data_IF_660956855158
#
_entry.id   IF_660956855158
#
_cell.length_a   1.000
_cell.length_b   1.000
_cell.length_c   1.000
_cell.angle_alpha   90.00
_cell.angle_beta   90.00
_cell.angle_gamma   90.00
#
_symmetry.space_group_name_H-M   'P 1'
#
loop_
_entity.id
_entity.type
_entity.pdbx_description
1 polymer ?
#
# COMPACT_ATOMS: atom_id res chain seq x y z
N UNK A 1 -11.71 18.79 9.04
CA UNK A 1 -10.54 17.62 9.00
C UNK A 1 -10.80 17.24 7.67
N UNK A 2 -10.21 16.70 6.95
CA UNK A 2 -10.07 15.77 5.97
C UNK A 2 -10.36 13.99 6.25
N UNK A 3 -11.22 13.91 6.05
CA UNK A 3 -12.03 12.55 6.32
C UNK A 3 -11.59 11.80 5.74
N UNK A 4 -10.83 10.70 5.94
CA UNK A 4 -10.64 9.46 4.69
C UNK A 4 -11.04 8.20 5.00
N UNK A 5 -12.01 7.37 4.18
CA UNK A 5 -12.94 6.37 4.56
C UNK A 5 -11.90 5.28 3.37
N UNK A 6 -12.02 4.19 4.07
CA UNK A 6 -11.83 2.87 3.50
C UNK A 6 -13.28 1.79 3.29
N UNK A 7 -13.73 1.18 1.87
CA UNK A 7 -14.25 0.45 2.05
C UNK A 7 -14.04 -0.83 0.89
N UNK A 8 -14.09 -2.02 1.85
CA UNK A 8 -13.67 -3.20 1.45
C UNK A 8 -14.67 -4.29 0.96
N UNK A 9 -14.83 -4.51 -0.51
CA UNK A 9 -16.26 -5.12 -1.17
C UNK A 9 -15.50 -6.68 -1.24
N UNK A 10 -15.67 -7.53 -0.73
CA UNK A 10 -15.40 -9.07 -0.75
C UNK A 10 -15.75 -9.15 -2.02
N UNK A 11 -15.26 -10.02 -3.25
CA UNK A 11 -15.73 -10.27 -4.29
C UNK A 11 -16.11 -12.07 -4.73
N UNK A 12 -14.95 -13.18 -3.73
CA UNK A 12 -15.18 -13.85 -4.09
C UNK A 12 -13.61 -14.57 -3.55
N UNK A 13 -13.54 -16.10 -3.03
CA UNK A 13 -12.51 -16.74 -2.34
C UNK A 13 -11.99 -15.65 -1.08
N UNK A 14 -10.49 -15.52 -1.65
CA UNK A 14 -10.29 -14.28 -0.52
C UNK A 14 -9.68 -12.99 -1.03
N UNK A 15 -10.02 -12.64 -2.61
CA UNK A 15 -10.21 -11.74 -3.19
C UNK A 15 -11.54 -10.79 -2.78
N UNK A 16 -10.46 -9.19 -2.65
CA UNK A 16 -11.93 -7.91 -2.37
C UNK A 16 -11.17 -7.05 -2.94
N UNK A 17 -12.32 -6.35 -3.23
CA UNK A 17 -11.71 -4.74 -3.77
C UNK A 17 -11.66 -3.53 -3.11
N UNK A 18 -11.08 -2.92 -2.81
CA UNK A 18 -10.63 -1.70 -1.90
C UNK A 18 -11.26 -0.39 -2.41
N UNK A 19 -11.98 0.41 -1.81
CA UNK A 19 -12.46 1.72 -2.71
C UNK A 19 -12.00 2.97 -1.18
N UNK A 20 -11.97 4.05 -1.92
CA UNK A 20 -11.07 5.14 -1.10
C UNK A 20 -12.41 6.49 -0.80
N UNK A 21 -13.51 5.93 -1.27
CA UNK A 21 -14.71 6.30 -1.63
C UNK A 21 -14.85 8.02 -2.49
N UNK A 22 -13.51 8.06 -3.32
CA UNK A 22 -13.07 8.83 -4.16
C UNK A 22 -13.25 8.21 -5.52
N UNK A 23 -13.78 7.40 -6.12
CA UNK A 23 -13.47 6.75 -7.30
C UNK A 23 -12.65 6.17 -7.40
N UNK A 24 -11.65 5.72 -6.77
CA UNK A 24 -10.22 4.73 -6.81
C UNK A 24 -10.61 3.94 -6.23
N UNK A 25 -10.00 2.30 -6.88
CA UNK A 25 -10.25 1.61 -6.19
C UNK A 25 -8.98 0.50 -6.58
N UNK A 26 -8.45 -0.59 -5.77
CA UNK A 26 -7.73 -1.07 -5.61
C UNK A 26 -8.32 -3.01 -5.48
N UNK A 27 -7.69 -4.03 -6.29
CA UNK A 27 -7.89 -4.96 -5.75
C UNK A 27 -6.87 -6.01 -5.13
N UNK A 28 -7.24 -6.46 -3.88
CA UNK A 28 -6.16 -7.27 -2.47
C UNK A 28 -6.72 -8.52 -3.18
N UNK A 29 -5.85 -9.49 -3.26
CA UNK A 29 -5.82 -11.03 -3.84
C UNK A 29 -4.37 -11.88 -2.75
N UNK A 30 -4.75 -12.73 -2.53
CA UNK A 30 -3.61 -13.31 -2.00
C UNK A 30 -2.92 -14.30 -2.82
N UNK A 31 -1.48 -14.83 -2.98
CA UNK A 31 -0.93 -15.92 -3.74
C UNK A 31 -1.80 -17.27 -3.87
N UNK A 32 -1.74 -18.44 -5.13
CA UNK A 32 -2.16 -18.97 -5.15
C UNK A 32 -1.65 -20.27 -4.53
N UNK A 33 -0.48 -19.90 -3.83
CA UNK A 33 -0.19 -21.33 -2.91
C UNK A 33 -0.03 -20.56 -1.01
N UNK A 34 -0.94 -19.59 -1.18
CA UNK A 34 -1.72 -19.23 0.06
C UNK A 34 -3.04 -18.99 -0.20
N UNK A 35 -3.71 -19.50 -1.46
CA UNK A 35 -5.08 -19.88 -1.26
C UNK A 35 -6.03 -18.89 -2.42
N UNK A 36 -5.22 -17.66 -2.68
CA UNK A 36 -5.85 -16.90 -3.80
C UNK A 36 -5.41 -17.01 -5.00
N UNK A 37 -5.90 -16.33 -6.04
CA UNK A 37 -6.01 -16.04 -7.57
C UNK A 37 -5.08 -15.17 -8.42
N UNK A 38 -3.95 -15.12 -6.87
CA UNK A 38 -2.74 -14.02 -7.34
C UNK A 38 -3.33 -12.63 -8.12
N UNK A 39 -4.60 -11.55 -8.04
CA UNK A 39 -5.10 -10.84 -8.91
C UNK A 39 -5.33 -9.60 -8.65
N UNK A 40 -4.10 -9.13 -7.24
CA UNK A 40 -3.60 -8.28 -6.54
C UNK A 40 -2.33 -8.53 -6.13
N UNK A 41 -2.01 -7.40 -4.91
CA UNK A 41 -0.75 -7.40 -3.88
C UNK A 41 -1.95 -8.06 -2.82
N UNK A 42 -1.48 -8.44 -2.13
CA UNK A 42 -1.89 -8.59 -0.57
C UNK A 42 -2.03 -7.87 -0.21
N UNK A 43 -3.01 -7.34 1.08
CA UNK A 43 -3.40 -6.21 1.68
C UNK A 43 -2.20 -5.72 2.81
N UNK A 44 -1.35 -6.66 3.16
CA UNK A 44 0.21 -6.45 3.96
C UNK A 44 1.24 -5.69 2.70
N UNK A 45 1.74 -6.13 1.46
CA UNK A 45 2.04 -5.80 0.41
C UNK A 45 1.77 -4.27 0.28
N UNK A 46 0.47 -4.12 -0.17
CA UNK A 46 -0.52 -2.66 -0.60
C UNK A 46 -0.15 -2.15 0.75
N UNK A 47 -0.05 -2.32 2.24
CA UNK A 47 0.42 -1.52 3.41
C UNK A 47 2.10 -0.85 2.96
N UNK A 48 2.71 -1.67 2.78
CA UNK A 48 4.18 -1.74 2.57
C UNK A 48 4.28 -0.46 1.26
N UNK A 49 3.55 -0.96 0.25
CA UNK A 49 3.86 -0.18 -0.73
C UNK A 49 3.08 1.63 -0.61
N UNK A 50 2.09 1.58 0.13
CA UNK A 50 1.25 2.59 0.68
C UNK A 50 2.02 3.81 1.21
N UNK A 51 3.08 2.73 1.96
CA UNK A 51 4.22 3.34 2.56
C UNK A 51 5.48 4.12 2.15
N UNK A 52 5.73 3.30 1.48
CA UNK A 52 6.78 3.99 -0.17
C UNK A 52 6.48 5.07 -0.59
N UNK A 53 5.01 5.26 -1.35
CA UNK A 53 4.44 6.17 -2.13
C UNK A 53 3.93 7.41 -0.87
N UNK A 54 3.56 7.11 0.15
CA UNK A 54 3.63 8.50 1.31
C UNK A 54 4.81 9.26 1.45
N UNK A 55 6.07 8.28 1.85
CA UNK A 55 7.52 9.23 2.11
C UNK A 55 7.18 9.57 0.70
N UNK A 56 7.79 9.28 -0.14
CA UNK A 56 7.71 9.64 -1.57
C UNK A 56 6.82 10.74 -1.68
N UNK A 57 6.00 11.20 -1.39
CA UNK A 57 4.78 12.40 -1.30
C UNK A 57 5.52 14.03 -0.29
N UNK A 58 6.03 13.01 0.95
CA UNK A 58 5.86 13.77 2.00
C UNK A 58 7.69 14.66 1.59
N UNK A 59 8.48 13.60 0.74
CA UNK A 59 9.75 14.44 0.04
C UNK A 59 9.21 15.35 -0.89
N UNK A 60 8.44 15.10 -1.83
CA UNK A 60 8.28 16.18 -2.96
C UNK A 60 7.48 17.70 -2.62
N UNK A 61 6.53 17.32 -1.41
CA UNK A 61 5.98 18.14 -0.96
C UNK A 61 6.84 19.38 0.25
N UNK A 62 8.08 18.43 0.86
CA UNK A 62 8.87 19.40 1.26
C UNK A 62 9.84 19.99 0.56
N UNK A 63 10.68 19.45 -0.67
CA UNK A 63 11.29 20.24 -1.76
C UNK A 63 10.52 21.35 -2.32
N UNK A 64 9.27 21.63 -2.86
CA UNK A 64 8.37 22.29 -2.83
C UNK A 64 8.51 23.47 -2.38
N UNK A 65 7.57 23.75 -0.95
CA UNK A 65 8.29 24.17 0.00
C UNK A 65 9.79 24.77 0.14
N UNK A 66 10.65 24.04 -0.53
CA UNK A 66 11.96 24.91 -0.31
C UNK A 66 12.81 25.19 -1.01
N UNK A 67 11.67 25.52 -2.41
CA UNK A 67 12.02 25.95 -3.80
C UNK A 67 13.28 24.77 -5.01
N UNK A 68 13.81 23.54 -4.34
CA UNK A 68 13.97 22.75 -4.69
C UNK A 68 13.43 21.98 -5.83
N UNK A 69 14.22 21.82 -7.03
CA UNK A 69 13.24 21.48 -8.05
C UNK A 69 13.95 19.55 -8.07
N UNK A 70 12.75 18.90 -7.80
CA UNK A 70 12.97 17.52 -7.86
C UNK A 70 13.25 17.39 -9.64
N UNK A 71 14.45 16.09 -9.85
CA UNK A 71 14.56 15.79 -10.70
C UNK A 71 14.42 14.07 -11.07
N UNK A 72 14.35 13.35 -9.94
CA UNK A 72 14.43 11.84 -9.75
C UNK A 72 14.21 11.55 -8.30
N UNK A 73 13.70 10.99 -8.03
CA UNK A 73 13.02 10.12 -6.61
C UNK A 73 12.33 8.69 -6.63
N UNK A 74 13.07 8.01 -5.79
CA UNK A 74 13.03 6.30 -5.91
C UNK A 74 13.33 6.10 -4.58
N UNK A 75 11.97 5.45 -3.82
CA UNK A 75 11.74 5.39 -2.39
C UNK A 75 11.68 3.67 -2.60
N UNK A 76 12.60 3.29 -1.59
CA UNK A 76 12.48 1.55 -1.40
C UNK A 76 11.98 1.57 -0.16
N UNK A 77 11.48 0.62 0.16
CA UNK A 77 10.86 -0.03 1.62
C UNK A 77 10.98 -1.43 2.06
N UNK A 78 11.78 -2.29 2.75
CA UNK A 78 11.88 -3.43 2.82
C UNK A 78 11.02 -3.81 4.02
N UNK A 79 10.13 -4.61 4.09
CA UNK A 79 9.51 -5.24 5.06
C UNK A 79 9.14 -6.58 5.75
N UNK A 80 9.94 -6.77 6.81
CA UNK A 80 10.18 -8.40 7.80
C UNK A 80 8.73 -8.51 8.13
N UNK A 81 8.19 -9.91 7.70
CA UNK A 81 6.90 -10.62 8.68
C UNK A 81 7.80 -12.16 8.77
N UNK A 82 8.05 -12.00 10.04
CA UNK A 82 8.71 -13.24 10.36
C UNK A 82 7.64 -14.61 10.56
N UNK A 83 8.12 -15.76 10.52
CA UNK A 83 7.38 -16.74 10.24
C UNK A 83 6.27 -16.90 11.80
N UNK A 84 5.32 -17.19 11.89
CA UNK A 84 4.43 -16.99 12.68
C UNK A 84 3.90 -15.52 13.09
N UNK A 85 4.32 -15.09 12.92
CA UNK A 85 4.09 -13.12 12.95
C UNK A 85 2.46 -12.80 12.46
N UNK A 86 1.76 -12.32 12.86
CA UNK A 86 0.70 -12.05 12.89
C UNK A 86 0.71 -10.51 11.77
N UNK A 87 1.47 -10.18 11.71
CA UNK A 87 1.69 -9.04 11.29
C UNK A 87 2.97 -8.69 10.87
N UNK A 88 3.48 -7.79 10.28
CA UNK A 88 4.90 -6.46 9.48
C UNK A 88 5.75 -6.44 11.11
N UNK A 89 6.69 -6.79 11.75
CA UNK A 89 7.14 -6.51 12.70
C UNK A 89 8.62 -5.07 12.43
N UNK A 90 9.13 -5.34 11.01
CA UNK A 90 10.52 -4.48 10.87
C UNK A 90 9.81 -3.65 9.54
N UNK A 91 9.98 -2.74 9.38
CA UNK A 91 9.94 -2.10 8.22
C UNK A 91 11.64 -1.09 7.76
N UNK A 92 12.04 -1.22 7.04
CA UNK A 92 13.26 -0.02 6.52
C UNK A 92 13.42 0.30 5.00
#
# INVERSE_FOLDING_TARGET
MEEMKATAIWVDNVRSVVDNDRGHSVVMDLPTNLGGDDTGATALEFAVMALAGCVATIYELTLKKMRIELKSLKVEVEAEKPEGAKTIEKVT
#
